data_IF_158218325594
#
_entry.id   IF_158218325594
#
_cell.length_a   1.000
_cell.length_b   1.000
_cell.length_c   1.000
_cell.angle_alpha   90.00
_cell.angle_beta   90.00
_cell.angle_gamma   90.00
#
_symmetry.space_group_name_H-M   'P 1'
#
loop_
_entity.id
_entity.type
_entity.pdbx_description
1 polymer ?
#
# COMPACT_ATOMS: atom_id res chain seq x y z
N UNK A 1 -9.35 8.52 14.47
CA UNK A 1 -8.43 8.56 13.08
C UNK A 1 -7.41 7.19 12.92
N UNK A 2 -8.11 6.35 11.92
CA UNK A 2 -6.44 5.61 11.43
C UNK A 2 -5.58 6.48 10.97
N UNK A 3 -4.91 6.92 11.42
CA UNK A 3 -3.26 7.25 11.21
C UNK A 3 -3.04 6.54 9.93
N UNK A 4 -2.19 7.55 8.76
CA UNK A 4 -2.17 7.19 7.46
C UNK A 4 -0.92 6.48 7.33
N UNK A 5 -0.76 5.00 6.71
CA UNK A 5 0.37 4.68 6.30
C UNK A 5 1.57 5.42 5.49
N UNK A 6 2.77 5.88 6.24
CA UNK A 6 3.59 6.33 5.35
C UNK A 6 4.29 5.58 4.35
N UNK A 7 5.01 6.31 3.10
CA UNK A 7 5.86 5.96 1.94
C UNK A 7 6.50 4.61 2.36
N UNK A 8 7.54 5.37 3.90
CA UNK A 8 8.15 4.25 4.17
C UNK A 8 7.54 3.08 5.16
N UNK A 9 6.55 3.57 5.31
CA UNK A 9 5.69 1.91 6.37
C UNK A 9 5.10 1.40 5.42
N UNK A 10 4.74 1.90 4.28
CA UNK A 10 3.89 0.97 3.32
C UNK A 10 4.89 0.11 2.85
N UNK A 11 6.91 0.92 2.51
CA UNK A 11 7.57 -0.58 1.82
C UNK A 11 7.39 -1.13 2.53
N UNK A 12 7.26 -1.80 3.90
CA UNK A 12 7.26 -2.64 4.83
C UNK A 12 5.46 -3.33 5.31
N UNK A 13 4.91 -2.47 4.69
CA UNK A 13 3.51 -3.44 4.25
C UNK A 13 3.78 -4.28 3.00
N UNK A 14 4.19 -3.78 2.15
CA UNK A 14 4.15 -4.43 0.66
C UNK A 14 5.28 -5.61 1.04
N UNK A 15 5.90 -5.75 1.42
CA UNK A 15 6.98 -7.37 1.68
C UNK A 15 5.91 -7.86 3.18
N UNK A 16 5.10 -7.57 3.58
CA UNK A 16 4.06 -7.89 5.06
C UNK A 16 3.60 -8.51 3.77
N UNK A 17 2.27 -8.37 3.25
CA UNK A 17 1.42 -8.59 1.79
C UNK A 17 2.23 -9.72 1.22
N UNK A 18 3.37 -9.44 0.78
CA UNK A 18 3.76 -10.39 -0.43
C UNK A 18 4.37 -11.38 0.23
N UNK A 19 4.52 -11.53 1.95
CA UNK A 19 4.93 -12.68 2.53
C UNK A 19 4.94 -12.22 3.44
N UNK A 20 4.09 -13.29 4.70
CA UNK A 20 3.96 -13.44 6.47
C UNK A 20 3.84 -14.70 6.49
N UNK A 21 4.31 -14.98 7.79
CA UNK A 21 4.56 -13.79 8.95
C UNK A 21 6.47 -13.85 8.61
N UNK A 22 6.71 -12.91 9.04
CA UNK A 22 8.17 -12.43 8.92
C UNK A 22 8.84 -12.00 10.42
N UNK A 23 10.08 -12.07 10.72
CA UNK A 23 10.70 -11.18 11.50
C UNK A 23 10.84 -9.94 11.08
N UNK A 24 11.01 -8.78 11.69
CA UNK A 24 11.76 -7.31 11.81
C UNK A 24 13.28 -7.84 10.68
N UNK A 25 13.80 -8.59 10.83
CA UNK A 25 15.15 -9.01 10.43
C UNK A 25 14.81 -9.04 8.88
N UNK A 26 13.80 -10.62 8.58
CA UNK A 26 13.45 -10.98 7.47
C UNK A 26 12.89 -10.21 6.44
N UNK A 27 11.95 -9.12 7.01
CA UNK A 27 11.39 -8.09 6.53
C UNK A 27 13.01 -6.84 5.93
N UNK A 28 13.58 -6.80 6.52
CA UNK A 28 14.57 -5.82 6.28
C UNK A 28 15.57 -6.29 4.82
N UNK A 29 15.73 -7.44 5.02
CA UNK A 29 16.89 -8.09 4.43
C UNK A 29 15.62 -8.09 2.72
N UNK A 30 14.29 -7.87 3.19
CA UNK A 30 13.04 -8.30 1.47
C UNK A 30 12.84 -6.58 0.97
N UNK A 31 13.49 -5.93 2.10
CA UNK A 31 12.52 -4.53 1.57
C UNK A 31 13.89 -4.02 0.24
N UNK A 32 13.69 -3.02 -0.55
CA UNK A 32 14.45 -2.48 -1.32
C UNK A 32 15.35 -2.24 -0.85
N UNK A 33 16.62 -2.84 -1.56
CA UNK A 33 18.42 -2.67 -1.16
C UNK A 33 18.78 -1.18 -1.33
N UNK A 34 18.00 -0.24 -2.49
CA UNK A 34 18.32 1.14 -2.11
C UNK A 34 17.93 1.56 -0.89
N UNK A 35 16.75 1.36 -0.05
CA UNK A 35 16.74 2.15 0.70
C UNK A 35 17.80 1.43 2.14
N UNK A 36 18.45 0.55 1.92
CA UNK A 36 19.46 0.45 2.53
C UNK A 36 19.24 0.60 4.39
N UNK A 37 17.71 -0.09 4.69
CA UNK A 37 17.30 0.03 6.70
C UNK A 37 18.31 -0.95 7.00
N UNK A 38 18.03 -0.86 8.32
CA UNK A 38 18.74 -1.29 9.38
C UNK A 38 17.84 -2.81 9.89
N UNK A 39 17.58 -3.61 10.49
CA UNK A 39 16.65 -4.21 11.31
C UNK A 39 16.21 -3.79 12.29
N UNK A 40 16.79 -2.65 13.08
CA UNK A 40 16.51 -1.36 13.69
C UNK A 40 15.40 -0.54 13.21
N UNK A 41 16.42 0.10 12.15
CA UNK A 41 14.64 1.04 11.12
C UNK A 41 13.54 0.27 11.16
N UNK A 42 14.21 -0.93 10.73
CA UNK A 42 12.37 -1.88 10.52
C UNK A 42 11.71 -2.15 11.73
N UNK A 43 12.41 -2.39 12.73
CA UNK A 43 11.70 -2.46 14.15
C UNK A 43 10.75 -1.25 14.29
N UNK A 44 11.56 0.07 14.25
CA UNK A 44 10.62 1.06 14.02
C UNK A 44 9.11 1.67 13.59
N UNK A 45 9.79 1.23 12.19
CA UNK A 45 8.05 1.32 11.25
C UNK A 45 7.36 0.32 11.84
N UNK A 46 7.38 -1.03 11.75
CA UNK A 46 6.43 -1.98 12.46
C UNK A 46 6.02 -1.75 13.54
N UNK A 47 6.77 -1.08 14.81
CA UNK A 47 6.36 -0.05 15.46
C UNK A 47 5.16 0.46 15.67
N UNK A 48 5.15 1.69 14.79
CA UNK A 48 4.25 2.63 14.09
C UNK A 48 3.19 1.95 13.35
N UNK A 49 3.39 0.93 12.78
CA UNK A 49 2.41 0.05 11.59
C UNK A 49 1.66 -0.84 12.99
N UNK A 50 1.87 -1.60 14.06
CA UNK A 50 1.72 -1.70 15.42
C UNK A 50 0.49 -0.66 16.07
N UNK A 51 0.95 0.63 15.79
CA UNK A 51 0.34 1.64 16.42
C UNK A 51 -1.07 2.18 15.64
N UNK A 52 -1.23 2.22 14.42
CA UNK A 52 -2.10 1.94 13.64
C UNK A 52 -2.89 0.96 13.19
N UNK A 53 -2.80 -0.55 14.24
CA UNK A 53 -3.37 -1.39 13.64
C UNK A 53 -3.54 -2.07 12.83
N UNK A 54 -2.06 -1.74 11.88
CA UNK A 54 -2.23 -2.02 10.24
C UNK A 54 -1.62 -3.44 10.27
N UNK A 55 -0.89 -3.67 11.61
CA UNK A 55 -0.02 -4.94 11.16
C UNK A 55 -0.21 -5.50 12.79
N UNK A 56 0.03 -7.12 12.89
CA UNK A 56 -0.09 -8.02 14.34
C UNK A 56 0.99 -8.54 14.32
N UNK A 57 1.46 -8.62 15.54
CA UNK A 57 2.91 -9.72 16.09
C UNK A 57 2.17 -10.85 16.72
N UNK A 58 3.04 -11.78 16.73
CA UNK A 58 3.04 -12.98 17.32
C UNK A 58 4.57 -13.01 18.03
N UNK A 59 4.69 -13.79 19.33
CA UNK A 59 5.69 -14.19 19.77
C UNK A 59 6.69 -15.57 19.66
N UNK A 60 7.63 -15.55 18.78
CA UNK A 60 7.87 -16.45 18.22
C UNK A 60 9.45 -16.68 19.02
N UNK A 61 9.28 -17.13 20.84
CA UNK A 61 10.71 -17.69 21.50
C UNK A 61 11.29 -16.24 21.93
N UNK A 62 12.28 -15.73 21.19
CA UNK A 62 12.92 -14.45 21.46
C UNK A 62 12.36 -13.87 20.87
N UNK A 63 11.64 -13.87 19.33
CA UNK A 63 11.28 -13.00 18.21
C UNK A 63 9.62 -12.60 18.22
N UNK A 64 9.79 -11.87 17.43
CA UNK A 64 8.47 -11.32 16.91
C UNK A 64 8.08 -11.16 15.20
N UNK A 65 7.39 -12.40 15.05
CA UNK A 65 6.78 -12.53 14.05
C UNK A 65 5.30 -11.69 13.58
N UNK A 66 5.64 -10.73 12.30
CA UNK A 66 4.66 -9.54 12.03
C UNK A 66 3.67 -10.30 10.60
N UNK A 67 2.48 -9.88 10.81
CA UNK A 67 1.65 -9.82 9.85
C UNK A 67 0.35 -8.81 9.54
N UNK A 68 0.22 -8.78 7.89
CA UNK A 68 -1.10 -7.45 7.99
C UNK A 68 -2.24 -8.01 9.05
N UNK A 69 -2.53 -6.80 9.29
CA UNK A 69 -3.97 -6.64 9.86
C UNK A 69 -4.80 -5.91 9.23
N UNK A 70 -4.70 -5.07 8.33
CA UNK A 70 -5.67 -5.36 6.91
C UNK A 70 -5.07 -5.72 5.81
N UNK A 71 -6.20 -5.70 4.87
CA UNK A 71 -5.65 -6.53 3.64
C UNK A 71 -5.35 -5.81 2.53
N UNK A 72 -4.16 -6.01 1.40
CA UNK A 72 -4.26 -4.75 0.31
C UNK A 72 -4.93 -3.99 -0.34
N UNK A 73 -5.75 -4.96 -0.80
CA UNK A 73 -7.27 -4.10 -1.73
C UNK A 73 -7.88 -3.35 -0.73
N UNK A 74 -8.30 -3.55 0.63
CA UNK A 74 -9.14 -2.52 1.03
C UNK A 74 -8.37 -1.62 1.94
N UNK A 75 -6.74 -1.60 1.99
CA UNK A 75 -5.84 -0.20 1.94
C UNK A 75 -5.64 0.41 1.07
N UNK A 76 -5.29 -0.09 -0.16
CA UNK A 76 -5.47 0.60 -1.37
C UNK A 76 -6.84 0.97 -2.04
N UNK A 77 -7.60 0.62 -1.85
CA UNK A 77 -9.59 1.30 -2.21
C UNK A 77 -9.35 2.56 -1.29
N UNK A 78 -9.34 2.80 0.02
CA UNK A 78 -9.22 3.57 1.24
C UNK A 78 -8.52 4.67 0.58
N UNK A 79 -7.23 4.66 0.36
CA UNK A 79 -6.54 5.81 -0.12
C UNK A 79 -6.44 5.97 -1.11
N UNK A 80 -7.27 5.63 -2.09
CA UNK A 80 -7.63 5.74 -3.49
C UNK A 80 -8.74 7.21 -3.52
N UNK A 81 -9.93 6.15 -2.37
CA UNK A 81 -11.15 7.11 -2.42
C UNK A 81 -10.63 8.62 -1.72
N UNK A 82 -9.71 8.49 -0.77
CA UNK A 82 -9.06 9.30 -0.34
C UNK A 82 -8.13 10.56 -1.13
N UNK A 83 -7.77 9.77 -2.06
CA UNK A 83 -6.86 10.47 -2.82
C UNK A 83 -7.78 11.21 -3.57
N UNK A 84 -9.00 11.12 -4.33
CA UNK A 84 -9.86 11.44 -4.82
C UNK A 84 -10.57 12.66 -4.43
N UNK A 85 -11.13 12.16 -3.44
CA UNK A 85 -11.28 13.63 -2.40
C UNK A 85 -10.77 14.63 -2.32
N UNK A 86 -9.62 14.46 -1.81
CA UNK A 86 -8.44 15.56 -1.51
C UNK A 86 -8.32 16.07 -2.94
N UNK A 87 -8.13 15.46 -3.66
CA UNK A 87 -7.33 16.24 -4.85
C UNK A 87 -8.05 16.47 -5.98
N UNK A 88 -9.32 15.83 -6.00
CA UNK A 88 -10.13 16.14 -7.17
C UNK A 88 -11.67 16.14 -6.90
N UNK A 89 -11.96 16.21 -5.45
CA UNK A 89 -13.40 16.60 -4.95
C UNK A 89 -14.25 15.29 -5.24
N UNK A 90 -13.62 14.47 -4.75
CA UNK A 90 -14.38 13.23 -4.92
C UNK A 90 -14.93 12.59 -6.53
N UNK A 91 -14.55 13.50 -7.39
CA UNK A 91 -15.09 13.02 -8.78
C UNK A 91 -13.48 12.91 -9.61
N UNK A 92 -13.86 11.54 -10.50
CA UNK A 92 -13.07 10.60 -10.69
C UNK A 92 -12.48 11.09 -11.98
N UNK A 93 -13.34 11.85 -13.19
CA UNK A 93 -13.10 12.22 -14.23
C UNK A 93 -11.90 13.01 -14.37
N UNK A 94 -11.79 14.29 -13.66
CA UNK A 94 -10.64 15.18 -13.63
C UNK A 94 -9.17 14.39 -13.18
N UNK A 95 -9.30 13.56 -13.13
CA UNK A 95 -8.40 12.75 -12.49
C UNK A 95 -7.62 12.03 -13.92
N UNK A 96 -8.63 11.42 -14.69
CA UNK A 96 -8.39 10.44 -15.92
C UNK A 96 -8.28 11.86 -17.07
N UNK A 97 -9.15 13.00 -17.09
CA UNK A 97 -8.36 13.76 -17.82
C UNK A 97 -6.84 14.25 -17.91
N UNK A 98 -6.76 14.59 -16.24
CA UNK A 98 -5.02 14.93 -16.21
C UNK A 98 -4.19 14.03 -16.63
N UNK A 99 -4.75 12.70 -16.73
CA UNK A 99 -3.72 11.39 -17.02
C UNK A 99 -3.86 11.31 -18.70
N UNK A 100 -4.79 11.96 -18.90
CA UNK A 100 -4.76 11.69 -20.94
C UNK A 100 -3.96 13.15 -20.83
N UNK A 101 -3.94 14.10 -20.39
CA UNK A 101 -3.37 15.23 -21.17
C UNK A 101 -1.71 15.11 -21.15
N UNK A 102 -1.47 14.25 -20.26
CA UNK A 102 -0.15 14.25 -19.95
C UNK A 102 0.36 13.28 -20.45
N UNK A 103 0.20 12.33 -21.60
CA UNK A 103 0.33 11.22 -22.48
C UNK A 103 0.44 10.15 -21.47
N UNK A 104 0.13 10.29 -20.64
CA UNK A 104 0.55 8.75 -19.78
C UNK A 104 -0.83 7.66 -19.44
N UNK A 105 -1.62 7.59 -20.56
CA UNK A 105 -2.36 6.79 -21.27
C UNK A 105 -1.78 6.16 -22.17
N UNK A 106 -1.64 4.60 -22.10
CA UNK A 106 -1.47 4.08 -23.66
C UNK A 106 -2.37 3.52 -24.49
N UNK A 107 -2.51 3.41 -25.81
CA UNK A 107 -3.61 2.44 -26.09
C UNK A 107 -3.93 1.12 -25.53
N UNK A 108 -3.27 0.40 -24.76
CA UNK A 108 -3.57 -0.99 -23.78
C UNK A 108 -4.48 -0.28 -22.53
N UNK A 109 -4.14 0.71 -21.72
CA UNK A 109 -4.49 1.22 -20.62
C UNK A 109 -6.05 1.81 -21.18
N UNK A 110 -6.28 2.69 -22.28
CA UNK A 110 -7.96 3.00 -22.77
C UNK A 110 -8.60 1.80 -23.01
N UNK A 111 -7.97 0.69 -23.56
CA UNK A 111 -8.40 -0.51 -24.18
C UNK A 111 -9.26 -1.01 -23.21
N UNK A 112 -8.60 -1.46 -22.00
CA UNK A 112 -8.88 -1.66 -20.53
C UNK A 112 -10.02 -0.77 -20.10
N UNK A 113 -9.50 0.39 -19.90
CA UNK A 113 -10.72 1.17 -19.34
C UNK A 113 -12.06 1.28 -19.90
N UNK A 114 -12.27 0.54 -21.32
CA UNK A 114 -13.03 1.11 -21.87
C UNK A 114 -14.05 -0.38 -22.10
N UNK A 115 -13.25 -1.56 -21.87
CA UNK A 115 -14.03 -2.89 -21.32
C UNK A 115 -14.26 -2.89 -19.70
N UNK A 116 -13.71 -1.96 -18.78
CA UNK A 116 -14.46 -2.17 -17.82
C UNK A 116 -15.24 -1.40 -17.75
N UNK A 117 -15.62 0.04 -18.00
CA UNK A 117 -17.07 0.74 -18.52
C UNK A 117 -17.44 -0.35 -18.99
N UNK A 118 -17.23 -0.57 -20.26
CA UNK A 118 -18.87 -1.63 -20.96
C UNK A 118 -19.28 -2.64 -19.70
N UNK A 119 -18.55 -3.30 -18.78
CA UNK A 119 -19.00 -3.97 -18.32
C UNK A 119 -19.73 -3.45 -17.00
N UNK A 120 -19.20 -2.34 -16.38
CA UNK A 120 -20.06 -1.57 -15.43
C UNK A 120 -21.47 -1.23 -15.65
N UNK A 121 -21.68 -1.17 -17.28
CA UNK A 121 -22.79 -0.90 -17.77
C UNK A 121 -23.83 -1.58 -18.09
N UNK A 122 -23.61 -2.99 -17.74
CA UNK A 122 -24.34 -4.17 -18.20
C UNK A 122 -24.62 -4.34 -16.86
#
# INVERSE_FOLDING_TARGET
MVERISDAEHAVMEVLWDESPLTAQDVAERVDPERGWSAATVKTLLGRLLGKEAVRHEVDGRRYLYSPAVRREDYVARESDRLIDRLFGGRLTPLVAHLAERDALSDQDISEIEALLKALKQ
#
